data_IF_504083761460
#
_entry.id   IF_504083761460
#
_cell.length_a   1.000
_cell.length_b   1.000
_cell.length_c   1.000
_cell.angle_alpha   90.00
_cell.angle_beta   90.00
_cell.angle_gamma   90.00
#
_symmetry.space_group_name_H-M   'P 1'
#
loop_
_entity.id
_entity.type
_entity.pdbx_description
1 polymer ?
#
# COMPACT_ATOMS: atom_id res chain seq x y z
N UNK A 1 -39.47 0.56 13.06
CA UNK A 1 -38.35 1.31 13.69
C UNK A 1 -37.43 0.52 14.18
N UNK A 2 -37.39 -1.16 15.18
CA UNK A 2 -36.36 -1.75 15.34
C UNK A 2 -36.07 -2.59 13.88
N UNK A 3 -36.73 -2.93 13.11
CA UNK A 3 -35.70 -3.41 12.01
C UNK A 3 -34.55 -2.73 11.27
N UNK A 4 -35.33 -1.11 10.72
CA UNK A 4 -34.45 -0.11 10.07
C UNK A 4 -33.45 -0.26 11.16
N UNK A 5 -33.26 0.03 12.16
CA UNK A 5 -32.32 0.55 13.04
C UNK A 5 -30.64 -1.23 13.32
N UNK A 6 -31.84 -2.32 12.98
CA UNK A 6 -30.81 -3.04 13.10
C UNK A 6 -30.07 -3.35 11.84
N UNK A 7 -30.83 -3.04 10.91
CA UNK A 7 -29.97 -2.86 9.40
C UNK A 7 -29.04 -1.98 9.46
N UNK A 8 -29.65 -1.09 9.92
CA UNK A 8 -28.29 0.22 10.02
C UNK A 8 -27.16 -0.02 10.65
N UNK A 9 -27.34 -0.74 12.53
CA UNK A 9 -26.07 -1.25 12.63
C UNK A 9 -25.78 -2.09 12.14
N UNK A 10 -26.13 -3.28 11.27
CA UNK A 10 -25.15 -4.34 10.66
C UNK A 10 -24.63 -3.62 9.21
N UNK A 11 -25.39 -2.23 8.53
CA UNK A 11 -24.08 -1.75 7.44
C UNK A 11 -22.92 -1.16 8.25
N UNK A 12 -23.50 -0.54 9.32
CA UNK A 12 -22.07 0.01 9.50
C UNK A 12 -20.88 -1.35 10.30
N UNK A 13 -21.20 -2.02 10.74
CA UNK A 13 -20.74 -3.47 11.34
C UNK A 13 -20.25 -3.70 9.91
N UNK A 14 -20.70 -4.26 9.05
CA UNK A 14 -19.72 -4.59 7.75
C UNK A 14 -18.74 -3.67 7.58
N UNK A 15 -19.19 -2.45 6.59
CA UNK A 15 -18.37 -1.26 6.45
C UNK A 15 -16.94 -1.07 7.27
N UNK A 16 -16.97 -1.18 8.50
CA UNK A 16 -15.72 -1.17 9.42
C UNK A 16 -15.38 -2.45 9.44
N UNK A 17 -15.47 -3.34 9.30
CA UNK A 17 -15.11 -4.90 9.03
C UNK A 17 -14.25 -5.04 7.43
N UNK A 18 -14.99 -4.52 6.31
CA UNK A 18 -14.51 -4.56 5.33
C UNK A 18 -12.91 -3.72 4.94
N UNK A 19 -13.17 -2.26 5.45
CA UNK A 19 -12.05 -1.13 5.74
C UNK A 19 -11.11 -1.65 6.07
N UNK A 20 -11.36 -2.71 7.53
CA UNK A 20 -10.22 -3.23 8.31
C UNK A 20 -9.65 -4.07 7.62
N UNK A 21 -9.88 -5.08 6.84
CA UNK A 21 -9.33 -6.02 6.32
C UNK A 21 -9.00 -5.33 4.74
N UNK A 22 -10.11 -4.73 3.75
CA UNK A 22 -9.33 -4.09 3.02
C UNK A 22 -7.58 -3.27 2.79
N UNK A 23 -7.94 -2.25 4.36
CA UNK A 23 -6.67 -1.64 4.62
C UNK A 23 -5.31 -2.90 4.81
N UNK A 24 -5.56 -3.74 5.43
CA UNK A 24 -4.60 -5.01 5.86
C UNK A 24 -4.20 -6.06 4.06
N UNK A 25 -5.32 -6.02 2.91
CA UNK A 25 -4.70 -6.65 1.84
C UNK A 25 -3.86 -5.40 1.14
N UNK A 26 -4.33 -4.27 1.10
CA UNK A 26 -3.95 -3.10 0.62
C UNK A 26 -2.63 -2.77 0.81
N UNK A 27 -2.07 -3.20 2.39
CA UNK A 27 -0.48 -3.31 2.48
C UNK A 27 0.04 -4.45 3.30
N UNK A 28 -0.43 -5.55 2.41
CA UNK A 28 -0.06 -6.53 2.58
C UNK A 28 0.45 -7.35 3.78
N UNK A 29 -0.53 -7.05 4.42
CA UNK A 29 -0.31 -7.18 5.86
C UNK A 29 -1.54 -8.62 6.18
N UNK A 30 -1.12 -9.32 7.31
CA UNK A 30 -2.25 -9.97 7.65
C UNK A 30 -3.68 -9.89 7.96
N UNK A 31 -4.47 -10.49 7.49
CA UNK A 31 -5.96 -9.71 7.57
C UNK A 31 -6.83 -9.74 8.82
N UNK A 32 -6.07 -9.88 9.91
CA UNK A 32 -6.45 -9.79 10.95
C UNK A 32 -5.66 -8.99 12.12
N UNK A 33 -4.57 -8.11 11.37
CA UNK A 33 -3.83 -7.50 12.18
C UNK A 33 -4.30 -6.45 12.41
N UNK A 34 -4.06 -5.34 13.00
CA UNK A 34 -4.19 -4.05 13.18
C UNK A 34 -4.23 -3.51 12.22
N UNK A 35 -5.57 -2.81 11.57
CA UNK A 35 -5.41 -2.06 10.24
C UNK A 35 -4.90 -0.69 10.55
N UNK A 36 -4.71 -0.18 11.80
CA UNK A 36 -4.04 1.40 12.76
C UNK A 36 -2.98 1.55 12.84
N UNK A 37 -2.34 0.08 13.09
CA UNK A 37 -1.06 0.34 13.31
C UNK A 37 0.01 0.85 12.46
N UNK A 38 0.75 1.59 13.51
CA UNK A 38 1.54 2.49 12.90
C UNK A 38 2.41 1.47 12.07
N UNK A 39 3.58 1.94 10.70
CA UNK A 39 4.72 1.63 10.18
C UNK A 39 5.20 1.56 10.99
N UNK A 40 6.35 0.52 11.40
CA UNK A 40 7.77 0.60 11.99
C UNK A 40 8.57 1.75 11.03
N UNK A 41 10.07 2.22 11.86
CA UNK A 41 10.85 2.65 11.31
C UNK A 41 11.57 2.24 9.95
N UNK A 42 11.45 0.90 10.43
CA UNK A 42 12.12 0.02 9.81
C UNK A 42 11.66 -0.37 8.55
N UNK A 43 9.95 -0.47 8.59
CA UNK A 43 9.24 -0.96 7.46
C UNK A 43 9.51 0.36 6.60
N UNK A 44 9.32 2.07 6.95
CA UNK A 44 9.54 2.88 6.31
C UNK A 44 10.66 2.81 5.60
N UNK A 45 12.02 2.88 6.28
CA UNK A 45 12.78 2.87 6.26
C UNK A 45 13.28 1.78 4.61
N UNK A 46 12.75 0.47 4.83
CA UNK A 46 12.85 -0.61 3.52
C UNK A 46 12.04 0.20 2.50
N UNK A 47 10.93 0.39 2.87
CA UNK A 47 10.29 1.35 1.50
C UNK A 47 11.03 2.50 0.90
N UNK A 48 11.73 3.27 1.45
CA UNK A 48 12.31 4.27 1.06
C UNK A 48 13.60 3.70 0.07
N UNK A 49 14.33 2.97 0.95
CA UNK A 49 15.39 1.74 0.03
C UNK A 49 14.80 1.90 -1.01
N UNK A 50 13.86 0.86 -1.11
CA UNK A 50 13.51 0.25 -2.36
C UNK A 50 13.00 1.43 -3.40
N UNK A 51 12.43 2.35 -3.60
CA UNK A 51 11.99 3.30 -4.21
C UNK A 51 13.45 3.99 -5.20
N UNK A 52 14.15 4.35 -3.83
CA UNK A 52 15.21 5.05 -4.19
C UNK A 52 16.35 4.10 -5.18
N UNK A 53 16.51 2.58 -4.74
CA UNK A 53 16.98 1.55 -5.94
C UNK A 53 16.23 1.78 -7.43
N UNK A 54 15.10 1.86 -7.35
CA UNK A 54 14.40 1.49 -8.70
C UNK A 54 14.25 2.96 -9.25
N UNK A 55 14.27 4.14 -8.83
CA UNK A 55 14.41 5.32 -9.44
C UNK A 55 15.60 5.56 -10.00
N UNK A 56 17.16 5.28 -9.09
CA UNK A 56 18.25 5.04 -9.35
C UNK A 56 18.52 4.06 -10.73
N UNK A 57 18.02 2.73 -10.49
CA UNK A 57 18.10 1.98 -11.71
C UNK A 57 17.64 2.42 -13.17
N UNK A 58 16.20 3.23 -12.93
CA UNK A 58 15.45 3.89 -14.50
C UNK A 58 15.97 4.99 -14.98
N UNK A 59 17.10 5.56 -13.79
CA UNK A 59 17.76 6.72 -14.39
C UNK A 59 19.22 6.14 -15.26
N UNK A 60 19.66 5.33 -14.34
CA UNK A 60 20.73 4.42 -15.12
C UNK A 60 20.28 4.03 -16.92
N UNK A 61 18.93 3.10 -16.14
CA UNK A 61 19.15 2.61 -17.82
C UNK A 61 18.63 3.91 -19.17
N UNK A 62 18.03 5.09 -18.92
CA UNK A 62 17.74 6.15 -19.73
C UNK A 62 19.08 6.46 -19.78
N UNK A 63 19.99 7.04 -19.37
CA UNK A 63 20.95 7.12 -19.55
C UNK A 63 21.71 6.30 -20.08
N UNK A 64 22.26 5.15 -20.14
CA UNK A 64 22.80 4.06 -20.92
C UNK A 64 21.86 4.35 -22.09
N UNK A 65 20.59 3.88 -22.33
CA UNK A 65 19.69 4.43 -23.68
C UNK A 65 20.51 5.44 -24.17
N UNK A 66 20.27 6.40 -23.80
CA UNK A 66 20.56 7.31 -24.49
C UNK A 66 22.07 8.12 -25.09
N UNK A 67 22.91 7.39 -24.65
CA UNK A 67 24.86 6.70 -24.72
C UNK A 67 24.75 6.45 -26.48
N UNK A 68 23.65 5.41 -26.18
CA UNK A 68 24.02 4.05 -27.17
C UNK A 68 23.09 4.39 -27.98
N UNK A 69 21.93 5.28 -28.28
CA UNK A 69 21.58 6.38 -29.22
C UNK A 69 22.18 7.11 -30.27
N UNK A 70 23.56 7.74 -29.33
CA UNK A 70 24.45 8.78 -29.68
C UNK A 70 25.63 8.11 -30.30
N UNK A 71 26.18 7.16 -30.07
CA UNK A 71 26.73 6.12 -30.79
C UNK A 71 26.88 5.42 -31.69
N UNK A 72 25.31 5.15 -32.18
CA UNK A 72 24.83 4.69 -33.76
C UNK A 72 24.57 6.08 -34.39
#
# INVERSE_FOLDING_TARGET
MKQLKMMLVGLVIGVLIGMALGVNIGRERPLLSNPFAKESLVDRARQLGSETLEKSGKALEKTGQALQDKAK
#
